data_IF_609362243119
#
_entry.id   IF_609362243119
#
_cell.length_a   1.000
_cell.length_b   1.000
_cell.length_c   1.000
_cell.angle_alpha   90.00
_cell.angle_beta   90.00
_cell.angle_gamma   90.00
#
_symmetry.space_group_name_H-M   'P 1'
#
loop_
_entity.id
_entity.type
_entity.pdbx_description
1 polymer ?
#
# COMPACT_ATOMS: atom_id res chain seq x y z
N UNK A 1 22.09 -6.75 11.19
CA UNK A 1 22.36 -6.67 9.74
C UNK A 1 21.05 -8.09 9.66
N UNK A 2 20.10 -7.37 8.52
CA UNK A 2 19.22 -8.35 8.28
C UNK A 2 19.76 -8.76 6.87
N UNK A 3 19.08 -9.80 6.69
CA UNK A 3 19.41 -10.93 4.91
C UNK A 3 18.86 -9.84 4.24
N UNK A 4 17.32 -9.17 4.85
CA UNK A 4 16.34 -9.09 3.20
C UNK A 4 15.40 -7.92 4.23
N UNK A 5 15.58 -6.48 2.99
CA UNK A 5 14.30 -5.56 3.34
C UNK A 5 13.37 -5.59 2.22
N UNK A 6 12.12 -5.36 2.75
CA UNK A 6 11.23 -5.77 1.78
C UNK A 6 10.28 -4.74 2.03
N UNK A 7 9.80 -3.70 1.47
CA UNK A 7 8.69 -2.70 1.06
C UNK A 7 8.54 -1.74 -0.44
N UNK A 8 7.59 -1.14 -0.03
CA UNK A 8 7.02 -0.41 -1.52
C UNK A 8 7.95 0.50 -1.78
N UNK A 9 8.10 0.75 -2.90
CA UNK A 9 8.73 1.96 -3.67
C UNK A 9 8.82 3.28 -3.04
N UNK A 10 7.61 3.72 -2.53
CA UNK A 10 8.08 4.77 -1.71
C UNK A 10 8.64 4.68 -0.19
N UNK A 11 9.57 3.93 -0.26
CA UNK A 11 10.25 3.87 1.39
C UNK A 11 11.76 4.02 0.16
N UNK A 12 11.54 3.96 -0.76
CA UNK A 12 13.37 4.20 -1.14
C UNK A 12 13.81 5.69 -0.56
N UNK A 13 13.15 7.04 -0.75
CA UNK A 13 13.66 8.11 -0.11
C UNK A 13 13.51 8.43 1.48
N UNK A 14 12.65 7.34 1.86
CA UNK A 14 12.63 7.31 3.40
C UNK A 14 13.49 6.46 4.10
N UNK A 15 12.40 5.02 4.39
CA UNK A 15 13.02 4.15 5.42
C UNK A 15 14.24 3.56 4.99
N UNK A 16 14.74 3.26 3.89
CA UNK A 16 15.96 2.62 3.18
C UNK A 16 16.39 3.55 3.42
N UNK A 17 16.92 4.76 2.96
CA UNK A 17 17.79 5.91 3.14
C UNK A 17 18.32 6.35 4.22
N UNK A 18 17.21 6.67 5.16
CA UNK A 18 17.38 6.62 6.59
C UNK A 18 18.04 5.35 6.87
N UNK A 19 17.77 4.76 7.07
CA UNK A 19 18.33 3.04 7.29
C UNK A 19 20.12 3.26 7.14
N UNK A 20 20.34 3.09 5.78
CA UNK A 20 21.36 2.94 5.56
C UNK A 20 22.27 4.03 5.76
N UNK A 21 21.95 5.66 5.80
CA UNK A 21 22.95 6.21 6.47
C UNK A 21 23.24 6.15 7.32
N UNK A 22 22.20 5.97 8.81
CA UNK A 22 22.55 5.75 10.44
C UNK A 22 23.61 4.82 10.14
N UNK A 23 22.86 2.97 9.35
CA UNK A 23 24.12 2.60 9.91
C UNK A 23 25.51 2.05 9.06
N UNK A 24 25.50 3.25 8.06
CA UNK A 24 26.99 3.20 7.71
C UNK A 24 27.63 4.53 8.76
N UNK A 25 26.87 5.43 9.51
CA UNK A 25 27.53 6.25 10.11
C UNK A 25 27.96 5.61 11.78
N UNK A 26 27.39 4.63 11.93
CA UNK A 26 27.29 4.05 13.41
C UNK A 26 28.07 2.68 13.45
N UNK A 27 28.15 1.92 12.03
CA UNK A 27 28.47 0.49 11.80
C UNK A 27 29.61 0.42 10.86
N UNK A 28 29.53 1.79 10.02
CA UNK A 28 30.54 1.20 8.83
C UNK A 28 30.02 0.51 7.76
N UNK A 29 28.83 -0.05 7.76
CA UNK A 29 28.19 -0.95 6.72
C UNK A 29 26.78 -0.98 6.79
N UNK A 30 26.21 -1.21 5.37
CA UNK A 30 25.02 -1.26 5.24
C UNK A 30 24.09 -2.37 6.25
N UNK A 31 22.86 -1.97 6.37
CA UNK A 31 21.97 -2.68 7.45
C UNK A 31 20.94 -3.88 6.77
N UNK A 32 21.15 -4.23 5.33
CA UNK A 32 20.57 -5.07 4.76
C UNK A 32 21.95 -5.67 4.01
N UNK A 33 21.90 -6.81 3.24
CA UNK A 33 22.35 -7.82 1.84
C UNK A 33 21.62 -7.67 0.85
N UNK A 34 20.15 -7.38 1.14
CA UNK A 34 19.23 -7.20 -0.40
C UNK A 34 18.04 -6.85 0.55
N UNK A 35 17.50 -5.78 -1.18
CA UNK A 35 16.43 -5.09 -1.20
C UNK A 35 15.27 -5.60 -1.98
N UNK A 36 14.33 -5.96 -2.10
CA UNK A 36 13.06 -6.49 -2.55
C UNK A 36 12.44 -4.99 -2.50
N UNK A 37 11.92 -4.38 -4.15
CA UNK A 37 10.96 -3.15 -3.87
C UNK A 37 9.75 -3.90 -5.07
N UNK A 38 8.14 -3.63 -4.16
CA UNK A 38 7.00 -3.79 -4.55
C UNK A 38 6.69 -1.92 -5.26
N UNK A 39 5.92 -2.30 -6.15
CA UNK A 39 5.28 -0.95 -6.67
C UNK A 39 4.04 -0.98 -5.78
N UNK A 40 3.03 -0.07 -6.21
CA UNK A 40 1.58 0.00 -5.60
C UNK A 40 0.73 -0.76 -5.60
N UNK A 41 -0.47 -1.34 -4.89
CA UNK A 41 -1.64 -2.01 -5.50
C UNK A 41 -2.08 -0.92 -6.18
N UNK A 42 -2.97 -1.19 -7.59
CA UNK A 42 -3.83 -0.58 -8.04
C UNK A 42 -5.53 -0.96 -8.14
N UNK A 43 -6.44 0.26 -8.49
CA UNK A 43 -7.76 0.29 -8.48
C UNK A 43 -7.82 -0.88 -9.86
N UNK A 44 -8.95 -1.10 -10.27
CA UNK A 44 -9.97 -1.13 -11.49
C UNK A 44 -9.52 -0.48 -12.22
N UNK A 45 -9.26 0.65 -12.24
CA UNK A 45 -9.08 2.43 -13.39
C UNK A 45 -7.42 2.24 -13.29
N UNK A 46 -6.74 1.26 -13.17
CA UNK A 46 -5.13 1.50 -12.91
C UNK A 46 -4.70 2.78 -12.24
N UNK A 47 -5.06 3.14 -10.86
CA UNK A 47 -4.98 4.41 -10.15
C UNK A 47 -4.20 3.37 -8.86
N UNK A 48 -3.87 4.47 -8.51
CA UNK A 48 -2.87 3.87 -6.98
C UNK A 48 -3.59 3.76 -6.04
N UNK A 49 -4.23 2.52 -5.19
CA UNK A 49 -5.24 2.53 -3.92
C UNK A 49 -4.88 3.18 -3.24
N UNK A 50 -5.41 4.50 -2.54
CA UNK A 50 -5.24 5.21 -1.29
C UNK A 50 -6.36 5.85 -0.27
N UNK A 51 -6.56 6.07 1.01
CA UNK A 51 -7.50 5.89 1.82
C UNK A 51 -8.28 7.09 1.04
N UNK A 52 -7.64 8.43 1.28
CA UNK A 52 -8.24 9.90 0.47
C UNK A 52 -8.89 9.77 -0.63
N UNK A 53 -8.45 8.73 -1.76
CA UNK A 53 -9.13 8.51 -2.45
C UNK A 53 -10.48 7.75 -2.55
N UNK A 54 -10.17 7.31 -1.07
CA UNK A 54 -11.66 6.03 -1.01
C UNK A 54 -11.68 4.92 -2.02
N UNK A 55 -10.68 5.01 -3.00
CA UNK A 55 -10.33 3.63 -3.72
C UNK A 55 -10.13 2.24 -2.74
N UNK A 56 -9.98 2.35 -1.80
CA UNK A 56 -9.18 0.98 -1.35
C UNK A 56 -10.40 0.02 -0.98
N UNK A 57 -9.92 -1.55 -1.26
CA UNK A 57 -10.58 -2.45 -0.18
C UNK A 57 -10.04 -2.98 0.69
N UNK A 58 -10.85 -3.25 1.39
CA UNK A 58 -10.03 -3.99 3.15
C UNK A 58 -9.88 -5.52 2.51
N UNK A 59 -8.35 -5.15 3.32
CA UNK A 59 -7.99 -6.95 2.72
C UNK A 59 -8.33 -7.89 3.82
N UNK A 60 -9.69 -7.82 4.57
CA UNK A 60 -10.39 -8.68 5.50
C UNK A 60 -11.35 -8.91 4.05
N UNK A 61 -11.96 -8.38 3.67
CA UNK A 61 -12.91 -9.09 2.67
C UNK A 61 -12.67 -9.54 1.52
N UNK A 62 -11.55 -9.36 1.48
CA UNK A 62 -10.55 -10.33 -0.05
C UNK A 62 -10.59 -11.79 0.85
N UNK A 63 -9.89 -11.78 2.09
CA UNK A 63 -9.34 -13.11 2.52
C UNK A 63 -10.48 -14.12 2.82
N UNK A 64 -11.94 -13.12 3.09
CA UNK A 64 -13.24 -13.64 3.47
C UNK A 64 -14.32 -14.07 2.39
N UNK A 65 -13.54 -13.77 1.39
CA UNK A 65 -14.28 -13.15 0.04
C UNK A 65 -16.08 -12.58 -0.29
N UNK A 66 -15.87 -11.89 0.82
CA UNK A 66 -16.96 -10.72 0.68
C UNK A 66 -16.75 -8.96 -0.44
N UNK A 67 -15.56 -9.25 -0.81
CA UNK A 67 -14.91 -8.09 -1.72
C UNK A 67 -16.23 -7.73 -2.73
N UNK A 68 -16.60 -8.34 -3.49
CA UNK A 68 -17.52 -8.60 -4.05
C UNK A 68 -18.93 -7.94 -3.53
N UNK A 69 -19.26 -8.81 -2.94
CA UNK A 69 -20.37 -8.41 -2.27
C UNK A 69 -20.50 -6.91 -1.75
N UNK A 70 -19.60 -6.75 -1.19
CA UNK A 70 -19.78 -5.29 -0.33
C UNK A 70 -19.56 -3.97 -1.41
N UNK A 71 -18.90 -4.21 -2.53
CA UNK A 71 -18.89 -3.34 -3.91
C UNK A 71 -19.96 -3.38 -4.31
N UNK A 72 -21.06 -4.26 -4.50
CA UNK A 72 -22.57 -3.56 -4.80
C UNK A 72 -23.12 -2.98 -4.16
N UNK A 73 -23.44 -3.26 -2.56
CA UNK A 73 -23.46 -2.47 -1.94
C UNK A 73 -23.27 -0.55 -2.08
N UNK A 74 -22.29 -0.66 -1.92
CA UNK A 74 -21.53 0.84 -1.89
C UNK A 74 -21.90 1.46 -3.17
N UNK A 75 -22.20 0.79 -3.77
CA UNK A 75 -22.87 1.55 -5.58
C UNK A 75 -24.28 2.08 -5.25
N UNK A 76 -24.59 1.23 -4.68
CA UNK A 76 -26.46 1.05 -4.83
C UNK A 76 -26.57 2.51 -4.09
N UNK A 77 -25.84 2.90 -2.80
CA UNK A 77 -26.06 3.75 -1.48
C UNK A 77 -25.69 5.10 -2.06
N UNK A 78 -24.37 5.36 -3.11
CA UNK A 78 -23.86 6.40 -3.73
C UNK A 78 -24.80 7.17 -4.83
N UNK A 79 -25.58 5.92 -5.32
CA UNK A 79 -26.26 5.88 -6.66
C UNK A 79 -28.03 6.80 -5.94
N UNK A 80 -28.45 6.34 -4.66
CA UNK A 80 -29.01 6.90 -4.18
C UNK A 80 -29.00 8.09 -3.59
N UNK A 81 -27.62 8.49 -3.12
CA UNK A 81 -27.29 10.15 -2.84
C UNK A 81 -27.41 10.67 -3.63
N UNK A 82 -27.23 10.72 -5.05
CA UNK A 82 -27.28 11.46 -6.67
C UNK A 82 -28.97 11.98 -6.53
N UNK A 83 -29.62 11.22 -6.26
CA UNK A 83 -31.26 10.84 -6.69
C UNK A 83 -32.30 11.72 -5.68
N UNK A 84 -30.90 12.37 -4.62
CA UNK A 84 -31.86 12.82 -3.95
C UNK A 84 -31.57 14.57 -3.54
N UNK A 85 -30.70 14.92 -4.65
CA UNK A 85 -30.43 15.90 -5.01
C UNK A 85 -31.02 16.36 -6.02
#
# INVERSE_FOLDING_TARGET
MADLYLEGVDQIRGWFQSSLITSVALRGHAPYRSIIIHGFALDRDGKKMSKSLGNVINPMDIVNGTAINNSNHQQQQSLKKRKKS
#
